data_IF_728221629891
#
_entry.id   IF_728221629891
#
_cell.length_a   1.000
_cell.length_b   1.000
_cell.length_c   1.000
_cell.angle_alpha   90.00
_cell.angle_beta   90.00
_cell.angle_gamma   90.00
#
_symmetry.space_group_name_H-M   'P 1'
#
loop_
_entity.id
_entity.type
_entity.pdbx_description
1 polymer ?
#
# COMPACT_ATOMS: atom_id res chain seq x y z
N UNK A 1 -3.70 0.07 -2.00
CA UNK A 1 -4.14 0.49 -0.56
C UNK A 1 -2.81 1.38 0.35
N UNK A 2 -3.37 2.64 0.25
CA UNK A 2 -2.23 2.79 1.73
C UNK A 2 -2.34 1.71 2.85
N UNK A 3 -1.12 2.23 4.31
CA UNK A 3 -0.78 1.57 5.24
C UNK A 3 -1.71 1.62 5.99
N UNK A 4 -2.45 2.27 6.47
CA UNK A 4 -4.14 2.46 7.35
C UNK A 4 -4.75 1.66 7.01
N UNK A 5 -5.10 1.04 5.61
CA UNK A 5 -5.92 0.38 5.12
C UNK A 5 -5.12 -1.13 5.37
N UNK A 6 -3.90 -1.15 4.76
CA UNK A 6 -3.18 -2.80 4.82
C UNK A 6 -3.44 -2.57 6.46
N UNK A 7 -2.67 -1.88 7.48
CA UNK A 7 -3.15 -2.14 8.77
C UNK A 7 -4.58 -2.40 9.55
N UNK A 8 -5.36 -1.72 9.00
CA UNK A 8 -6.85 -1.87 9.20
C UNK A 8 -7.49 -3.93 8.95
N UNK A 9 -6.86 -4.05 7.22
CA UNK A 9 -7.15 -5.53 7.01
C UNK A 9 -6.60 -6.35 7.82
N UNK A 10 -5.16 -6.41 8.14
CA UNK A 10 -4.11 -7.12 9.02
C UNK A 10 -4.67 -7.03 10.69
N UNK A 11 -4.99 -6.37 11.13
CA UNK A 11 -5.58 -6.19 12.50
C UNK A 11 -6.83 -7.13 12.51
N UNK A 12 -7.99 -6.80 11.25
CA UNK A 12 -9.00 -7.80 11.53
C UNK A 12 -8.78 -9.29 11.55
N UNK A 13 -7.28 -9.63 11.07
CA UNK A 13 -6.95 -10.96 10.96
C UNK A 13 -6.28 -11.27 12.25
N UNK A 14 -5.61 -10.71 12.61
CA UNK A 14 -4.77 -10.84 13.73
C UNK A 14 -4.42 -9.34 14.65
N UNK A 15 -5.74 -9.45 15.59
CA UNK A 15 -5.18 -7.78 16.58
C UNK A 15 -3.54 -7.58 16.85
N UNK A 16 -3.23 -8.33 17.08
CA UNK A 16 -1.39 -8.48 17.56
C UNK A 16 -0.42 -7.64 16.47
N UNK A 17 -0.91 -7.64 15.27
CA UNK A 17 0.01 -6.89 14.13
C UNK A 17 0.11 -5.56 14.47
N UNK A 18 1.19 -5.33 14.54
CA UNK A 18 1.18 -3.46 14.81
C UNK A 18 1.34 -2.55 13.97
N UNK A 19 0.49 -1.25 13.92
CA UNK A 19 1.09 -0.46 12.51
C UNK A 19 2.65 -0.47 12.20
N UNK A 20 3.11 -0.19 12.78
CA UNK A 20 5.16 -0.44 12.61
C UNK A 20 5.59 -1.84 12.37
N UNK A 21 4.83 -2.70 12.33
CA UNK A 21 4.81 -4.09 11.84
C UNK A 21 4.42 -3.80 10.27
N UNK A 22 3.63 -3.42 9.79
CA UNK A 22 3.13 -2.96 8.40
C UNK A 22 3.92 -2.02 7.79
N UNK A 23 4.49 -1.28 8.36
CA UNK A 23 5.33 -0.23 7.63
C UNK A 23 6.69 -1.12 7.27
N UNK A 24 6.74 -1.98 8.38
CA UNK A 24 8.52 -2.36 8.41
C UNK A 24 8.42 -3.58 7.15
N UNK A 25 6.85 -4.31 7.15
CA UNK A 25 6.97 -5.59 5.81
C UNK A 25 6.75 -4.66 4.91
N UNK A 26 6.19 -3.83 4.54
CA UNK A 26 5.73 -3.25 3.59
C UNK A 26 7.01 -2.58 2.66
N UNK A 27 7.95 -2.46 3.40
CA UNK A 27 9.17 -1.38 2.86
C UNK A 27 10.17 -2.76 2.63
N UNK A 28 10.05 -4.10 3.04
CA UNK A 28 10.36 -5.08 3.08
C UNK A 28 10.42 -5.68 1.80
N UNK A 29 9.11 -5.64 1.48
CA UNK A 29 8.62 -6.24 0.20
C UNK A 29 8.55 -5.36 -0.90
N UNK A 30 9.04 -4.02 -0.67
CA UNK A 30 9.36 -2.81 -1.56
C UNK A 30 10.65 -3.21 -2.10
N UNK A 31 11.87 -2.93 -0.81
CA UNK A 31 13.12 -3.14 -0.96
C UNK A 31 13.30 -4.97 -1.94
N UNK A 32 12.46 -5.72 -1.95
CA UNK A 32 12.55 -7.07 -1.94
C UNK A 32 12.30 -7.49 -3.57
N UNK A 33 11.35 -6.27 -4.26
CA UNK A 33 11.11 -6.00 -5.91
C UNK A 33 9.65 -6.58 -5.92
N UNK A 34 8.93 -7.10 -4.45
CA UNK A 34 7.72 -7.52 -4.22
C UNK A 34 6.69 -6.55 -4.70
N UNK A 35 6.63 -5.43 -3.99
CA UNK A 35 5.86 -4.28 -4.35
C UNK A 35 6.41 -3.12 -4.79
N UNK A 36 5.68 -2.55 -5.40
CA UNK A 36 5.76 -0.93 -5.82
C UNK A 36 5.17 -0.22 -4.79
N UNK A 37 5.70 1.15 -4.83
CA UNK A 37 5.56 1.89 -4.26
C UNK A 37 4.91 3.09 -4.91
N UNK A 38 3.17 3.73 -5.30
CA UNK A 38 2.99 4.97 -6.12
C UNK A 38 2.84 5.92 -5.15
N UNK A 39 3.40 7.59 -5.18
CA UNK A 39 3.40 8.18 -4.79
C UNK A 39 2.27 9.34 -5.34
N UNK A 40 0.91 9.52 -5.02
CA UNK A 40 -0.32 9.85 -6.03
C UNK A 40 -0.42 11.50 -5.45
N UNK A 41 0.48 12.30 -4.97
CA UNK A 41 0.52 13.68 -4.51
C UNK A 41 -0.50 14.17 -3.71
N UNK A 42 -1.17 13.30 -3.06
CA UNK A 42 -2.01 13.56 -2.01
C UNK A 42 -1.23 13.31 -0.51
N UNK A 43 -0.28 12.93 -0.72
CA UNK A 43 0.60 12.41 0.53
C UNK A 43 0.66 11.36 1.32
N UNK A 44 -0.47 10.40 0.34
CA UNK A 44 -0.46 9.13 0.67
C UNK A 44 0.51 8.22 -0.33
N UNK A 45 1.74 7.50 0.39
CA UNK A 45 1.89 6.33 -0.64
C UNK A 45 0.76 5.22 -0.62
N UNK A 46 0.95 4.00 -1.65
CA UNK A 46 -0.05 3.41 -2.05
C UNK A 46 0.86 2.27 -2.28
N UNK A 47 0.38 0.61 -2.11
CA UNK A 47 1.21 -0.04 -2.74
C UNK A 47 0.41 -1.20 -4.22
N UNK A 48 1.24 -1.69 -4.97
CA UNK A 48 0.49 -2.66 -5.19
C UNK A 48 1.63 -3.98 -5.82
N UNK A 49 1.44 -4.82 -6.68
CA UNK A 49 2.65 -5.98 -6.94
C UNK A 49 3.27 -5.78 -8.02
N UNK A 50 4.33 -5.61 -7.85
CA UNK A 50 5.39 -5.25 -8.55
C UNK A 50 5.45 -5.86 -10.48
N UNK A 51 4.86 -6.99 -10.67
CA UNK A 51 4.75 -8.28 -11.14
C UNK A 51 3.64 -7.90 -11.99
N UNK A 52 2.75 -7.11 -12.33
CA UNK A 52 1.85 -7.34 -12.71
C UNK A 52 1.83 -5.79 -14.18
N UNK A 53 1.54 -6.05 -15.13
CA UNK A 53 1.70 -5.60 -16.41
C UNK A 53 1.17 -4.34 -16.38
N UNK A 54 2.45 -3.69 -17.00
CA UNK A 54 2.32 -2.05 -17.21
C UNK A 54 0.78 -1.42 -17.92
N UNK A 55 0.10 -0.72 -16.71
CA UNK A 55 -1.18 0.21 -16.57
C UNK A 55 -0.90 1.60 -16.08
N UNK A 56 -2.02 2.59 -16.96
CA UNK A 56 -1.89 3.84 -16.16
C UNK A 56 -2.82 3.69 -15.44
N UNK A 57 -2.54 4.69 -14.20
CA UNK A 57 -4.01 5.07 -12.84
C UNK A 57 -4.19 6.14 -13.37
N UNK A 58 -5.57 6.32 -13.19
CA UNK A 58 -6.58 7.40 -12.74
C UNK A 58 -7.17 7.49 -11.64
N UNK A 59 -7.18 8.38 -11.41
CA UNK A 59 -7.36 9.11 -9.82
C UNK A 59 -8.72 10.18 -9.58
N UNK A 60 -9.35 9.58 -8.82
CA UNK A 60 -10.76 10.30 -8.64
C UNK A 60 -10.03 11.94 -7.40
N UNK A 61 -9.99 12.83 -7.63
CA UNK A 61 -9.34 13.61 -6.61
C UNK A 61 -10.59 13.98 -5.48
N UNK A 62 -11.52 13.76 -5.62
CA UNK A 62 -12.37 13.91 -4.43
C UNK A 62 -13.00 12.54 -3.75
N UNK A 63 -12.99 11.00 -4.00
CA UNK A 63 -12.52 10.23 -3.54
C UNK A 63 -11.13 9.70 -3.17
N UNK A 64 -10.41 10.11 -3.97
CA UNK A 64 -9.32 9.26 -3.99
C UNK A 64 -8.81 7.45 -4.54
N UNK A 65 -10.01 6.87 -5.42
CA UNK A 65 -9.92 5.97 -5.87
C UNK A 65 -8.97 5.79 -7.40
N UNK A 66 -8.77 4.76 -7.45
CA UNK A 66 -7.86 4.56 -8.27
C UNK A 66 -8.43 3.03 -9.03
#
# INVERSE_FOLDING_TARGET
>A
PDVEELYARACAVDPRISLATVYRTVRLFEEAGILDKLEFGDGRARYEDAERDHHDHLIDLSTGEV
#
